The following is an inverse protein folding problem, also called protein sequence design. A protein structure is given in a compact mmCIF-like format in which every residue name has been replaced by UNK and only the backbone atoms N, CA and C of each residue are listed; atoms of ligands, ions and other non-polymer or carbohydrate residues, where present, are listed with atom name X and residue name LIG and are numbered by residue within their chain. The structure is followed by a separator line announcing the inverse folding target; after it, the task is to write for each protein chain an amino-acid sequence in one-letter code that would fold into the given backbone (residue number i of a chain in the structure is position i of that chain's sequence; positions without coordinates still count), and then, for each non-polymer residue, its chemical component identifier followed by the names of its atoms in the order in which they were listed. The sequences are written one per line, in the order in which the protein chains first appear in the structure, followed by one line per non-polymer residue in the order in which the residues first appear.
data_IF_703359326457
#
_entry.id   IF_703359326457
#
_cell.length_a   1.000
_cell.length_b   1.000
_cell.length_c   1.000
_cell.angle_alpha   90.00
_cell.angle_beta   90.00
_cell.angle_gamma   90.00
#
_symmetry.space_group_name_H-M   'P 1'
#
loop_
_entity.id
_entity.type
_entity.pdbx_description
1 polymer ?
#
# COMPACT_ATOMS: atom_id res chain seq x y z
N UNK A 1 -5.99 3.19 28.70
CA UNK A 1 -4.64 3.57 28.18
C UNK A 1 -4.29 2.88 27.09
N UNK A 2 -4.57 3.54 25.56
CA UNK A 2 -3.95 2.60 24.66
C UNK A 2 -1.91 2.35 24.59
N UNK A 3 -2.31 1.34 24.33
CA UNK A 3 -0.51 1.18 24.25
C UNK A 3 -0.21 1.54 23.16
N UNK A 4 1.13 1.98 22.49
CA UNK A 4 1.58 2.44 21.64
C UNK A 4 2.31 1.35 20.90
N UNK A 5 1.63 1.41 19.96
CA UNK A 5 2.27 0.25 19.15
C UNK A 5 3.72 0.26 19.28
N UNK A 6 4.69 -0.92 19.44
CA UNK A 6 6.00 -0.91 18.97
C UNK A 6 6.44 -0.95 17.48
N UNK A 7 7.60 -1.12 17.12
CA UNK A 7 7.80 -0.94 15.54
C UNK A 7 7.40 -2.06 14.66
N UNK A 8 7.46 -3.10 15.71
CA UNK A 8 7.08 -4.98 14.86
C UNK A 8 5.69 -4.36 14.47
N UNK A 9 4.99 -3.93 15.82
CA UNK A 9 3.50 -4.14 15.40
C UNK A 9 3.06 -3.36 13.80
N UNK A 10 3.89 -1.96 14.28
CA UNK A 10 3.45 -1.25 12.67
C UNK A 10 3.61 -1.57 11.71
N UNK A 11 5.01 -2.21 11.74
CA UNK A 11 5.47 -2.69 10.49
C UNK A 11 4.53 -3.88 9.79
N UNK A 12 3.90 -4.75 10.84
CA UNK A 12 3.24 -5.76 10.63
C UNK A 12 1.66 -5.49 10.07
N UNK A 13 1.10 -4.16 10.67
CA UNK A 13 -0.08 -3.92 9.92
C UNK A 13 0.20 -3.47 8.76
N UNK A 14 1.58 -2.14 8.31
CA UNK A 14 1.64 -1.92 6.69
C UNK A 14 2.14 -3.24 6.22
N UNK A 15 2.48 -4.02 6.20
CA UNK A 15 2.77 -5.59 5.60
C UNK A 15 1.40 -6.20 5.35
N UNK A 16 0.29 -5.83 6.13
CA UNK A 16 -1.05 -6.85 6.02
C UNK A 16 -1.92 -4.91 5.13
N UNK A 17 -1.86 -4.15 5.28
CA UNK A 17 -2.26 -3.12 4.37
C UNK A 17 -1.78 -3.44 2.93
N UNK A 18 -0.81 -3.42 2.68
CA UNK A 18 0.07 -3.83 1.93
C UNK A 18 -0.35 -4.94 1.06
N UNK A 19 -0.29 -6.16 1.39
CA UNK A 19 -0.56 -7.43 1.15
C UNK A 19 -2.38 -7.44 0.76
N UNK A 20 -3.15 -6.17 0.93
CA UNK A 20 -4.42 -6.43 0.78
C UNK A 20 -4.46 -5.38 -0.48
N UNK A 21 -3.39 -4.23 -0.43
CA UNK A 21 -3.58 -3.32 -1.27
C UNK A 21 -2.99 -4.17 -2.96
N UNK A 22 -2.18 -5.07 -3.07
CA UNK A 22 -1.68 -6.08 -3.59
C UNK A 22 -2.93 -6.92 -4.41
N UNK A 23 -3.38 -7.57 -3.31
CA UNK A 23 -4.72 -8.12 -3.68
C UNK A 23 -5.56 -7.72 -4.57
N UNK A 24 -6.19 -6.15 -4.05
CA UNK A 24 -6.88 -5.14 -5.24
C UNK A 24 -6.51 -5.24 -6.26
N UNK A 25 -5.24 -4.60 -6.64
CA UNK A 25 -4.41 -4.13 -7.67
C UNK A 25 -4.74 -5.62 -8.71
N UNK A 26 -4.38 -6.84 -8.10
CA UNK A 26 -4.43 -8.17 -8.89
C UNK A 26 -6.23 -8.53 -9.74
N UNK A 27 -6.87 -7.99 -8.70
CA UNK A 27 -8.68 -8.44 -9.06
C UNK A 27 -9.14 -7.35 -10.05
N UNK A 28 -7.92 -5.97 -9.87
CA UNK A 28 -8.72 -4.42 -10.69
C UNK A 28 -7.71 -5.29 -12.62
N UNK A 29 -6.87 -5.58 -12.43
CA UNK A 29 -6.40 -6.17 -13.81
C UNK A 29 -7.09 -7.20 -14.14
N UNK A 30 -7.44 -8.37 -13.20
CA UNK A 30 -8.56 -9.45 -13.98
C UNK A 30 -9.46 -8.65 -14.56
N UNK A 31 -10.81 -7.78 -14.13
CA UNK A 31 -11.89 -6.86 -13.87
C UNK A 31 -11.16 -6.15 -15.28
N UNK A 32 -10.11 -5.73 -15.47
CA UNK A 32 -10.02 -4.52 -16.84
C UNK A 32 -10.00 -5.44 -18.20
N UNK A 33 -8.91 -7.06 -17.67
CA UNK A 33 -8.49 -8.27 -18.74
C UNK A 33 -10.16 -8.54 -19.53
N UNK A 34 -10.93 -8.80 -18.75
CA UNK A 34 -12.36 -9.09 -18.96
C UNK A 34 -13.15 -8.18 -19.52
N UNK A 35 -13.31 -7.08 -19.02
CA UNK A 35 -13.98 -5.57 -19.53
C UNK A 35 -13.33 -5.42 -21.06
N UNK A 36 -12.20 -5.61 -21.59
CA UNK A 36 -11.03 -5.42 -22.82
C UNK A 36 -11.62 -6.42 -23.66
N UNK A 37 -11.66 -7.67 -22.89
CA UNK A 37 -12.21 -9.26 -23.90
C UNK A 37 -13.88 -9.02 -24.00
N UNK A 38 -14.92 -8.45 -23.50
CA UNK A 38 -16.27 -8.44 -23.78
C UNK A 38 -16.36 -6.73 -24.16
N UNK A 39 -15.43 -6.37 -24.69
CA UNK A 39 -15.45 -4.40 -25.68
C UNK A 39 -16.39 -3.95 -24.79
N UNK A 40 -16.08 -3.43 -23.37
CA UNK A 40 -16.72 -2.37 -22.11
C UNK A 40 -16.27 -1.36 -22.39
N UNK A 41 -16.18 -0.09 -21.61
CA UNK A 41 -15.55 0.92 -21.64
C UNK A 41 -14.72 0.46 -20.46
N UNK A 42 -13.07 0.47 -20.25
CA UNK A 42 -12.39 0.14 -19.57
C UNK A 42 -11.75 1.52 -18.92
N UNK A 43 -12.58 3.15 -18.84
CA UNK A 43 -11.28 4.07 -18.74
C UNK A 43 -11.80 4.08 -17.38
N UNK A 44 -13.24 4.04 -16.53
CA UNK A 44 -13.02 4.40 -15.19
C UNK A 44 -11.84 3.65 -14.53
N UNK A 45 -12.08 1.97 -14.67
CA UNK A 45 -11.16 0.91 -14.09
C UNK A 45 -10.06 1.19 -14.47
N UNK A 46 -9.39 1.58 -15.31
CA UNK A 46 -8.03 2.00 -15.45
C UNK A 46 -7.32 3.28 -14.74
N UNK A 47 -8.52 3.90 -14.09
CA UNK A 47 -7.89 5.20 -13.71
C UNK A 47 -8.36 4.61 -12.01
N UNK A 48 -9.27 3.70 -11.87
CA UNK A 48 -9.02 3.14 -10.23
C UNK A 48 -7.91 2.28 -10.21
N UNK A 49 -7.17 1.53 -11.21
CA UNK A 49 -6.21 0.83 -11.20
C UNK A 49 -5.11 1.66 -10.74
N UNK A 50 -4.80 3.02 -11.61
CA UNK A 50 -3.55 3.74 -11.94
C UNK A 50 -3.66 4.61 -10.14
N UNK A 51 -4.97 4.44 -9.23
CA UNK A 51 -4.68 5.29 -8.48
C UNK A 51 -4.76 4.38 -7.18
N UNK A 52 -5.01 2.64 -7.54
CA UNK A 52 -4.80 2.14 -6.16
C UNK A 52 -2.93 1.52 -6.61
N UNK A 53 -2.37 1.73 -7.71
CA UNK A 53 -1.10 1.69 -7.73
C UNK A 53 -0.29 2.58 -6.80
N UNK A 54 -0.26 4.07 -7.19
CA UNK A 54 -0.31 5.29 -6.16
C UNK A 54 -0.33 5.13 -5.03
N UNK A 55 -1.39 4.60 -4.55
CA UNK A 55 -1.06 3.94 -2.85
C UNK A 55 -0.63 2.88 -2.30
N UNK A 56 -0.41 2.15 -3.35
CA UNK A 56 0.24 1.34 -2.95
C UNK A 56 1.76 1.14 -2.79
N UNK A 57 2.55 2.34 -3.73
CA UNK A 57 3.97 2.89 -4.03
C UNK A 57 4.30 3.91 -2.59
N UNK A 58 3.29 4.72 -2.46
CA UNK A 58 2.70 5.12 -1.44
C UNK A 58 3.11 4.08 0.11
N UNK A 59 2.26 3.40 0.13
CA UNK A 59 3.05 2.47 1.20
C UNK A 59 4.22 1.66 1.65
N UNK A 60 4.71 1.45 0.46
CA UNK A 60 5.73 0.52 0.43
C UNK A 60 6.84 1.69 0.49
N UNK A 61 6.71 2.75 0.25
CA UNK A 61 7.60 3.79 0.37
C UNK A 61 7.42 4.33 2.38
N UNK A 62 6.59 4.71 2.63
CA UNK A 62 6.26 4.55 4.26
C UNK A 62 6.63 3.71 5.00
N UNK A 63 6.54 2.22 4.59
CA UNK A 63 7.17 0.74 5.36
C UNK A 63 9.04 1.22 5.03
N UNK A 64 9.34 1.55 4.29
CA UNK A 64 10.86 1.50 3.67
C UNK A 64 11.28 2.72 4.78
N UNK A 65 10.87 4.17 4.98
CA UNK A 65 10.91 5.17 6.26
C UNK A 65 11.05 4.28 7.48
N UNK A 66 10.52 3.59 7.75
CA UNK A 66 10.12 2.50 9.66
C UNK A 66 11.11 2.24 9.43
N UNK A 67 11.77 1.25 8.42
CA UNK A 67 12.70 0.28 8.57
C UNK A 67 13.77 1.11 8.21
N UNK A 68 14.53 1.94 7.56
CA UNK A 68 15.32 2.98 7.29
C UNK A 68 15.67 3.81 9.08
N UNK A 69 14.38 4.41 9.71
CA UNK A 69 14.36 4.86 10.78
C UNK A 69 15.42 3.99 12.04
N UNK A 70 16.35 5.01 12.38
CA UNK A 70 17.00 4.28 12.79
C UNK A 70 17.22 4.67 14.72
N UNK A 71 16.57 4.02 15.56
CA UNK A 71 16.54 4.11 17.11
C UNK A 71 17.15 4.84 17.30
N UNK A 72 18.07 5.55 17.32
CA UNK A 72 19.53 6.93 17.49
C UNK A 72 19.29 7.74 17.01
N UNK A 73 18.38 8.23 15.79
CA UNK A 73 18.08 9.33 15.98
C UNK A 73 17.09 9.99 16.56
N UNK A 74 16.54 9.28 17.60
CA UNK A 74 15.65 10.31 18.59
C UNK A 74 16.26 11.14 19.61
N UNK A 75 18.05 10.56 19.69
CA UNK A 75 18.88 11.00 20.40
C UNK A 75 19.25 12.08 20.66
N UNK A 76 19.12 13.05 19.09
CA UNK A 76 19.84 13.86 19.45
C UNK A 76 19.20 15.66 19.42
N UNK A 77 17.51 15.51 19.56
CA UNK A 77 17.16 16.81 20.58
C UNK A 77 17.01 16.51 21.86
N UNK A 78 18.16 16.78 22.49
CA UNK A 78 17.52 17.45 23.90
C UNK A 78 18.79 18.13 24.08
#
# INVERSE_FOLDING_TARGET
MSKTPNRCEILAKIDQDIAEGERHVAEQIALLKWMSEECLDTTLAQNLLFNLEQILEHWHAHRQLILEANPQDQAQDL
#
